data_IF_684143063120
#
_entry.id   IF_684143063120
#
_cell.length_a   1.000
_cell.length_b   1.000
_cell.length_c   1.000
_cell.angle_alpha   90.00
_cell.angle_beta   90.00
_cell.angle_gamma   90.00
#
_symmetry.space_group_name_H-M   'P 1'
#
loop_
_entity.id
_entity.type
_entity.pdbx_description
1 polymer ?
#
# COMPACT_ATOMS: atom_id res chain seq x y z
N UNK A 1 -38.22 26.05 -53.52
CA UNK A 1 -36.91 25.06 -53.68
C UNK A 1 -36.85 25.43 -52.25
N UNK A 2 -36.52 26.39 -51.87
CA UNK A 2 -35.95 26.68 -50.41
C UNK A 2 -36.30 25.70 -48.81
N UNK A 3 -37.70 25.63 -49.20
CA UNK A 3 -38.25 25.68 -47.69
C UNK A 3 -38.05 24.20 -47.58
N UNK A 4 -38.28 23.11 -48.32
CA UNK A 4 -38.31 21.88 -48.61
C UNK A 4 -36.67 21.08 -47.75
N UNK A 5 -35.52 22.13 -48.76
CA UNK A 5 -34.51 21.87 -48.42
C UNK A 5 -34.24 21.98 -46.98
N UNK A 6 -34.22 23.27 -46.25
CA UNK A 6 -34.54 23.25 -45.12
C UNK A 6 -35.44 21.81 -44.15
N UNK A 7 -36.33 21.97 -44.52
CA UNK A 7 -37.17 20.56 -43.54
C UNK A 7 -36.06 19.48 -43.77
N UNK A 8 -35.49 18.90 -44.80
CA UNK A 8 -34.74 17.67 -45.24
C UNK A 8 -33.62 17.75 -44.22
N UNK A 9 -32.88 19.24 -44.35
CA UNK A 9 -31.32 19.36 -43.15
C UNK A 9 -31.78 19.36 -41.51
N UNK A 10 -32.90 19.63 -41.22
CA UNK A 10 -33.30 19.81 -39.78
C UNK A 10 -33.91 18.29 -39.29
N UNK A 11 -33.87 17.35 -40.27
CA UNK A 11 -34.81 15.83 -39.92
C UNK A 11 -33.63 15.57 -39.82
N UNK A 12 -32.81 15.84 -40.66
CA UNK A 12 -31.24 14.72 -40.52
C UNK A 12 -30.32 15.35 -39.32
N UNK A 13 -30.40 16.60 -38.84
CA UNK A 13 -29.91 17.10 -37.47
C UNK A 13 -30.51 16.10 -36.53
N UNK A 14 -31.67 15.91 -36.44
CA UNK A 14 -32.54 15.59 -35.13
C UNK A 14 -32.20 13.90 -35.44
N UNK A 15 -31.78 13.24 -36.25
CA UNK A 15 -31.16 11.41 -36.17
C UNK A 15 -30.25 11.67 -35.88
N UNK A 16 -29.30 12.96 -36.20
CA UNK A 16 -28.18 12.50 -35.69
C UNK A 16 -28.06 12.68 -34.18
N UNK A 17 -28.53 13.98 -33.87
CA UNK A 17 -28.88 14.45 -32.36
C UNK A 17 -29.46 13.06 -31.62
N UNK A 18 -30.32 12.16 -31.97
CA UNK A 18 -31.16 11.35 -31.55
C UNK A 18 -30.25 9.82 -31.38
N UNK A 19 -29.53 9.71 -32.56
CA UNK A 19 -28.61 8.56 -32.72
C UNK A 19 -27.13 8.78 -31.56
N UNK A 20 -27.07 10.01 -31.61
CA UNK A 20 -25.53 10.07 -30.74
C UNK A 20 -25.71 10.16 -29.26
N UNK A 21 -27.19 10.33 -28.78
CA UNK A 21 -27.80 10.33 -27.26
C UNK A 21 -27.99 9.21 -27.04
N UNK A 22 -28.55 8.31 -28.23
CA UNK A 22 -28.76 7.15 -27.80
C UNK A 22 -27.58 6.11 -27.81
N UNK A 23 -26.59 6.68 -28.65
CA UNK A 23 -25.25 5.83 -28.66
C UNK A 23 -24.01 5.66 -27.70
N UNK A 24 -24.17 7.22 -26.88
CA UNK A 24 -23.97 7.96 -25.20
C UNK A 24 -24.97 7.48 -24.33
N UNK A 25 -25.46 6.75 -24.39
CA UNK A 25 -26.78 6.29 -23.51
C UNK A 25 -26.81 4.58 -23.34
N UNK A 26 -26.38 4.04 -24.36
CA UNK A 26 -26.41 2.68 -24.67
C UNK A 26 -24.50 2.01 -24.73
N UNK A 27 -23.26 3.07 -24.87
CA UNK A 27 -22.02 3.40 -24.46
C UNK A 27 -22.14 2.55 -22.94
N UNK A 28 -21.81 1.35 -22.55
CA UNK A 28 -20.89 0.83 -21.29
C UNK A 28 -20.34 2.31 -20.64
N UNK A 29 -20.74 3.05 -19.69
CA UNK A 29 -19.87 3.83 -19.07
C UNK A 29 -18.92 2.83 -18.46
N UNK A 30 -17.58 2.66 -19.18
CA UNK A 30 -16.58 2.26 -18.34
C UNK A 30 -16.71 2.41 -16.70
N UNK A 31 -16.43 1.55 -16.07
CA UNK A 31 -17.23 1.98 -14.40
C UNK A 31 -15.49 1.97 -14.17
N UNK A 32 -14.88 3.45 -14.15
CA UNK A 32 -13.71 3.51 -13.62
C UNK A 32 -14.05 2.85 -12.02
N UNK A 33 -12.98 1.72 -12.30
CA UNK A 33 -13.43 0.62 -10.40
C UNK A 33 -12.41 1.96 -9.71
N UNK A 34 -13.52 2.51 -9.01
CA UNK A 34 -13.37 3.01 -7.75
C UNK A 34 -12.41 2.79 -7.12
N UNK A 35 -11.13 3.39 -7.05
CA UNK A 35 -9.89 2.35 -6.29
C UNK A 35 -10.33 1.91 -5.11
N UNK A 36 -10.00 0.62 -4.53
CA UNK A 36 -10.26 0.62 -2.88
C UNK A 36 -9.63 1.38 -1.58
N UNK A 37 -9.61 2.52 -2.15
CA UNK A 37 -9.38 3.63 -1.05
C UNK A 37 -9.83 2.86 0.58
N UNK A 38 -8.73 2.29 0.89
CA UNK A 38 -8.65 2.38 2.27
C UNK A 38 -7.87 3.22 3.16
N UNK A 39 -8.07 4.13 3.39
CA UNK A 39 -7.95 5.21 4.69
C UNK A 39 -7.56 4.30 5.99
N UNK A 40 -5.95 3.80 6.07
CA UNK A 40 -6.13 3.05 7.60
C UNK A 40 -4.70 3.70 7.44
N UNK A 41 -4.90 4.98 8.54
CA UNK A 41 -4.25 5.17 9.37
C UNK A 41 -4.60 4.52 10.73
N UNK A 42 -3.62 4.57 11.66
CA UNK A 42 -3.43 3.89 12.63
C UNK A 42 -4.71 3.92 14.29
N UNK A 43 -4.87 5.12 14.14
CA UNK A 43 -5.91 5.94 14.90
C UNK A 43 -6.60 4.84 15.99
N UNK A 44 -7.12 3.51 15.64
CA UNK A 44 -7.88 2.75 16.57
C UNK A 44 -6.99 1.21 17.02
N UNK A 45 -5.47 1.56 16.41
CA UNK A 45 -5.00 0.24 16.35
C UNK A 45 -4.70 -0.54 15.29
N UNK A 46 -4.02 -1.33 15.41
CA UNK A 46 -3.57 -1.94 14.10
C UNK A 46 -4.78 -2.89 13.13
N UNK A 47 -6.06 -3.10 14.03
CA UNK A 47 -7.20 -3.29 13.34
C UNK A 47 -7.45 -4.47 12.28
N UNK A 48 -6.84 -4.62 11.30
CA UNK A 48 -7.21 -6.29 10.48
C UNK A 48 -5.73 -6.22 10.00
N UNK A 49 -4.52 -5.22 10.33
CA UNK A 49 -3.55 -6.06 10.12
C UNK A 49 -2.73 -6.70 11.11
N UNK A 50 -2.40 -7.91 10.42
CA UNK A 50 -1.16 -9.13 10.84
C UNK A 50 0.14 -8.65 11.20
N UNK A 51 0.59 -8.73 12.42
CA UNK A 51 2.12 -8.62 12.45
C UNK A 51 2.80 -9.97 12.40
N UNK A 52 4.08 -10.05 11.31
CA UNK A 52 4.94 -10.84 11.23
C UNK A 52 6.35 -10.54 10.79
N UNK A 53 7.05 -11.65 10.85
CA UNK A 53 8.69 -11.00 10.94
C UNK A 53 9.46 -12.22 10.47
N UNK A 54 10.70 -11.96 10.11
CA UNK A 54 11.48 -12.60 9.33
C UNK A 54 12.86 -12.38 10.13
N UNK A 55 13.31 -12.66 10.93
CA UNK A 55 14.36 -12.40 12.14
C UNK A 55 15.13 -13.35 12.72
N UNK A 56 16.63 -13.32 13.02
CA UNK A 56 17.41 -14.40 13.29
C UNK A 56 17.18 -15.25 14.27
N UNK A 57 18.06 -15.68 14.92
CA UNK A 57 18.31 -16.36 16.72
C UNK A 57 19.16 -15.23 17.12
N UNK A 58 18.70 -14.82 18.61
CA UNK A 58 19.81 -14.34 19.24
C UNK A 58 20.72 -15.04 19.73
N UNK A 59 22.19 -14.09 19.68
CA UNK A 59 23.42 -15.79 20.16
C UNK A 59 23.64 -14.97 21.83
N UNK A 60 22.52 -13.68 21.98
CA UNK A 60 22.97 -13.20 23.24
C UNK A 60 21.95 -14.35 24.48
N UNK A 61 20.46 -14.41 23.38
CA UNK A 61 19.63 -15.44 24.41
C UNK A 61 19.30 -16.69 23.77
N UNK A 62 19.93 -17.52 23.70
CA UNK A 62 19.91 -18.81 22.74
C UNK A 62 18.96 -19.61 23.21
N UNK A 63 18.08 -19.94 21.76
CA UNK A 63 16.99 -20.71 21.53
C UNK A 63 15.54 -19.55 20.89
N UNK A 64 15.95 -17.75 21.69
CA UNK A 64 15.19 -17.10 21.24
C UNK A 64 15.22 -16.16 19.70
N UNK A 65 14.71 -16.06 18.82
CA UNK A 65 14.86 -14.98 17.61
C UNK A 65 15.03 -13.29 18.43
N UNK A 66 15.65 -13.04 18.33
CA UNK A 66 15.80 -11.67 18.45
C UNK A 66 15.02 -10.77 18.81
N UNK A 67 14.66 -9.76 19.86
CA UNK A 67 13.73 -9.16 19.88
C UNK A 67 13.12 -7.93 19.16
N UNK A 68 11.67 -8.08 19.15
CA UNK A 68 10.98 -7.45 18.00
C UNK A 68 9.66 -7.02 18.37
N UNK A 69 8.82 -6.25 18.31
CA UNK A 69 7.31 -6.23 18.25
C UNK A 69 6.99 -5.10 17.50
N UNK A 70 5.85 -5.10 17.47
CA UNK A 70 4.96 -3.75 16.46
C UNK A 70 3.43 -4.05 17.22
N UNK A 71 3.45 -2.20 17.89
CA UNK A 71 2.25 -1.66 18.35
C UNK A 71 1.80 -0.72 17.93
N UNK A 72 0.77 -0.30 18.28
CA UNK A 72 -0.38 0.62 18.28
C UNK A 72 0.95 1.85 19.04
N UNK A 73 0.83 3.05 18.97
CA UNK A 73 1.08 4.09 19.62
C UNK A 73 0.44 5.42 19.07
N UNK A 74 0.20 6.26 19.99
CA UNK A 74 -0.49 7.62 19.62
C UNK A 74 1.17 8.81 18.86
N UNK A 75 0.29 9.42 17.71
CA UNK A 75 1.31 10.32 17.03
C UNK A 75 2.02 11.03 18.15
N UNK A 76 3.54 11.50 18.09
CA UNK A 76 3.83 12.17 18.74
C UNK A 76 3.40 13.65 18.15
N UNK A 77 3.43 13.95 17.00
CA UNK A 77 2.85 15.13 16.57
C UNK A 77 0.98 15.58 16.53
N UNK A 78 0.39 14.34 16.07
CA UNK A 78 -0.88 14.86 16.92
C UNK A 78 -1.81 13.69 17.84
N UNK A 79 -1.99 13.73 18.97
CA UNK A 79 -2.01 12.25 20.27
C UNK A 79 -3.55 11.87 19.79
N UNK A 80 -4.14 12.36 18.86
CA UNK A 80 -5.59 12.31 18.79
C UNK A 80 -5.81 11.10 17.28
N UNK A 81 -4.13 11.18 16.58
CA UNK A 81 -3.96 9.93 15.53
C UNK A 81 -3.49 8.81 16.29
N UNK A 82 -3.21 7.84 15.69
CA UNK A 82 -2.76 6.57 15.93
C UNK A 82 -1.76 5.66 14.72
N UNK A 83 -0.54 5.66 14.83
CA UNK A 83 0.37 5.33 14.55
C UNK A 83 1.04 3.73 14.75
N UNK A 84 1.94 2.97 13.76
CA UNK A 84 2.08 1.70 14.32
C UNK A 84 3.76 1.96 14.52
N UNK A 85 3.85 1.64 15.42
CA UNK A 85 5.38 1.77 15.84
C UNK A 85 5.84 0.18 16.00
N UNK A 86 7.01 0.04 15.13
CA UNK A 86 7.56 -0.78 14.93
C UNK A 86 9.08 -0.79 15.99
N UNK A 87 9.39 -1.86 16.23
CA UNK A 87 10.42 -1.95 17.69
C UNK A 87 11.84 -3.29 16.82
N UNK A 88 12.53 -3.28 16.88
CA UNK A 88 13.57 -4.37 16.46
C UNK A 88 15.07 -4.18 17.03
N UNK A 89 15.25 -5.47 17.49
CA UNK A 89 16.90 -5.21 18.05
C UNK A 89 17.67 -5.59 16.40
N UNK A 90 18.45 -4.66 16.44
CA UNK A 90 19.09 -4.93 14.68
C UNK A 90 20.63 -5.23 15.34
N UNK A 91 21.01 -5.67 16.68
CA UNK A 91 22.29 -6.28 16.80
C UNK A 91 22.82 -7.02 16.30
N UNK A 92 21.96 -7.81 15.02
CA UNK A 92 22.86 -9.02 14.36
C UNK A 92 23.02 -9.05 12.81
N UNK A 93 22.74 -7.21 12.73
CA UNK A 93 22.99 -7.17 10.91
C UNK A 93 21.64 -7.71 10.24
N UNK A 94 20.92 -8.09 10.90
CA UNK A 94 19.54 -8.89 10.22
C UNK A 94 18.09 -9.00 10.89
N UNK A 95 17.52 -9.18 9.90
CA UNK A 95 15.79 -9.09 10.26
C UNK A 95 15.10 -8.09 9.66
N UNK A 96 13.88 -8.81 9.61
CA UNK A 96 12.62 -8.17 9.07
C UNK A 96 11.39 -8.19 9.37
N UNK A 97 10.38 -6.90 9.84
CA UNK A 97 9.44 -6.66 10.53
C UNK A 97 8.31 -6.17 9.66
N UNK A 98 7.29 -6.33 9.62
CA UNK A 98 6.43 -6.10 9.08
C UNK A 98 4.85 -6.05 9.39
N UNK A 99 3.92 -5.19 8.88
CA UNK A 99 2.15 -5.40 9.09
C UNK A 99 2.13 -5.72 7.46
N UNK A 100 1.08 -6.63 7.72
CA UNK A 100 0.42 -7.42 6.48
C UNK A 100 -1.00 -7.49 6.78
N UNK A 101 -1.73 -7.22 5.30
CA UNK A 101 -3.44 -7.50 5.33
C UNK A 101 -3.88 -8.36 3.84
N UNK A 102 -4.77 -9.05 4.40
CA UNK A 102 -5.14 -10.01 2.91
C UNK A 102 -6.46 -8.99 2.49
N UNK A 103 -6.91 -8.68 1.25
CA UNK A 103 -7.61 -8.06 0.12
C UNK A 103 -8.56 -8.46 -0.22
N UNK A 104 -9.69 -8.74 -0.08
CA UNK A 104 -10.68 -9.91 -1.23
C UNK A 104 -10.70 -8.37 -2.45
N UNK A 105 -10.60 -9.36 -3.64
CA UNK A 105 -10.62 -9.17 -4.56
C UNK A 105 -11.43 -9.54 -5.86
N UNK A 106 -11.54 -10.14 -7.07
CA UNK A 106 -12.33 -10.32 -7.89
C UNK A 106 -11.16 -11.49 -8.47
N UNK A 107 -11.57 -12.63 -8.31
CA UNK A 107 -11.12 -14.16 -8.79
C UNK A 107 -10.71 -13.99 -10.25
N UNK A 108 -9.33 -14.49 -10.84
CA UNK A 108 -8.55 -14.57 -12.08
C UNK A 108 -8.71 -13.18 -12.61
N UNK A 109 -8.63 -12.10 -11.88
CA UNK A 109 -8.72 -10.57 -12.32
C UNK A 109 -7.14 -10.18 -12.48
N UNK A 110 -6.68 -9.58 -13.51
CA UNK A 110 -5.60 -8.72 -13.13
C UNK A 110 -5.85 -7.64 -13.06
N UNK A 111 -4.87 -6.83 -12.01
CA UNK A 111 -4.80 -5.76 -11.07
C UNK A 111 -3.04 -5.19 -11.75
N UNK A 112 -3.03 -3.54 -11.60
CA UNK A 112 -2.46 -2.41 -11.36
C UNK A 112 -2.41 -2.39 -9.72
N UNK A 113 -1.50 -3.29 -8.45
CA UNK A 113 -1.98 -2.44 -7.07
C UNK A 113 -1.17 -1.72 -6.89
N UNK A 114 -1.14 -0.61 -5.68
CA UNK A 114 -0.63 0.25 -5.40
C UNK A 114 -0.63 0.26 -4.10
N UNK A 115 1.11 -0.11 -3.24
CA UNK A 115 0.61 0.75 -1.97
C UNK A 115 1.82 1.91 -2.01
N UNK A 116 0.83 2.78 -1.06
CA UNK A 116 2.05 3.64 -0.27
C UNK A 116 1.82 3.86 0.90
N UNK A 117 2.63 4.72 1.95
CA UNK A 117 2.48 4.71 3.33
C UNK A 117 3.93 5.91 3.58
N UNK A 118 3.66 6.53 5.10
CA UNK A 118 4.72 7.10 5.33
C UNK A 118 5.29 6.67 6.63
N UNK A 119 6.55 7.00 6.69
CA UNK A 119 7.66 6.67 7.78
C UNK A 119 8.59 7.46 8.18
N UNK A 120 7.72 8.14 9.47
CA UNK A 120 8.79 9.08 10.71
C UNK A 120 10.14 8.57 11.12
N UNK A 121 10.77 9.55 10.49
CA UNK A 121 12.63 9.77 11.05
C UNK A 121 12.63 10.85 11.94
N UNK A 122 13.03 10.29 13.26
CA UNK A 122 13.80 11.77 14.39
C UNK A 122 14.61 12.46 13.94
N UNK A 123 15.44 12.01 12.98
CA UNK A 123 16.56 13.13 12.18
C UNK A 123 17.10 12.54 10.95
N UNK A 124 17.06 13.25 10.21
CA UNK A 124 17.75 12.98 8.67
C UNK A 124 19.34 12.71 9.13
N UNK A 125 19.88 11.26 8.47
CA UNK A 125 20.92 10.85 8.60
C UNK A 125 21.53 10.15 7.31
N UNK A 126 22.58 9.96 6.88
CA UNK A 126 23.72 9.34 6.05
C UNK A 126 23.36 7.66 6.45
N UNK A 127 23.60 7.41 7.57
CA UNK A 127 23.73 6.53 7.68
C UNK A 127 22.24 5.31 7.49
N UNK A 128 22.15 4.44 6.89
CA UNK A 128 21.24 3.27 6.62
C UNK A 128 21.05 2.40 7.70
N UNK A 129 20.73 2.91 8.95
CA UNK A 129 20.13 2.38 9.91
C UNK A 129 19.12 0.75 9.34
N UNK A 130 18.32 0.93 8.47
CA UNK A 130 17.11 -0.05 8.48
C UNK A 130 17.05 0.73 6.51
N UNK A 131 16.20 -0.24 5.83
CA UNK A 131 15.48 -0.16 5.42
C UNK A 131 13.77 -0.01 5.26
N UNK A 132 13.18 0.32 4.41
CA UNK A 132 11.84 0.80 4.45
C UNK A 132 11.35 -0.53 3.60
N UNK A 133 10.74 -1.48 3.29
CA UNK A 133 9.90 -2.10 2.92
C UNK A 133 8.58 -2.66 2.34
N UNK A 134 7.95 -3.13 1.32
CA UNK A 134 6.48 -2.97 1.57
C UNK A 134 6.63 -4.18 -0.02
N UNK A 135 4.87 -4.43 0.05
CA UNK A 135 4.35 -5.38 -0.84
C UNK A 135 2.84 -4.90 -1.00
N UNK A 136 3.03 -5.31 -2.39
CA UNK A 136 1.67 -5.89 -2.93
C UNK A 136 1.25 -7.03 -3.99
N UNK A 137 0.51 -7.96 -3.84
CA UNK A 137 0.86 -8.82 -4.82
C UNK A 137 -0.49 -10.16 -4.05
N UNK A 138 -0.36 -11.14 -5.43
CA UNK A 138 -1.15 -12.08 -5.14
C UNK A 138 -1.19 -13.60 -4.35
N UNK A 139 0.00 -13.06 -3.24
CA UNK A 139 0.61 -14.24 -2.51
C UNK A 139 0.74 -13.56 -0.83
N UNK A 140 0.68 -14.76 0.06
CA UNK A 140 0.93 -14.32 1.57
C UNK A 140 2.59 -13.93 1.64
N UNK A 141 3.24 -12.45 1.99
CA UNK A 141 4.92 -12.61 2.31
C UNK A 141 4.98 -13.28 3.74
N UNK A 142 5.84 -14.13 3.30
CA UNK A 142 6.28 -15.11 4.38
C UNK A 142 7.60 -14.66 4.74
N UNK A 143 8.46 -14.38 3.93
CA UNK A 143 10.26 -14.23 4.56
C UNK A 143 10.31 -12.70 3.77
N UNK A 144 12.06 -12.12 4.16
CA UNK A 144 12.29 -10.78 3.45
C UNK A 144 12.33 -11.28 2.42
N UNK A 145 12.58 -12.03 1.57
CA UNK A 145 12.67 -11.77 0.13
C UNK A 145 11.41 -11.61 -0.65
N UNK A 146 10.12 -12.09 -0.30
CA UNK A 146 8.67 -11.38 -0.59
C UNK A 146 8.74 -10.25 -0.90
N UNK A 147 9.14 -9.03 0.07
CA UNK A 147 9.18 -7.96 0.15
C UNK A 147 10.02 -7.08 -0.98
N UNK A 148 9.55 -5.99 -1.45
CA UNK A 148 10.29 -4.85 -1.93
C UNK A 148 10.97 -3.76 -0.77
N UNK A 149 12.13 -3.51 -1.72
CA UNK A 149 12.71 -2.74 -1.00
C UNK A 149 12.88 -1.18 -1.78
N UNK A 150 12.16 -0.30 -0.77
CA UNK A 150 11.45 1.23 -1.28
C UNK A 150 12.59 2.16 -0.78
N UNK A 151 13.37 2.02 0.13
CA UNK A 151 14.60 2.88 0.14
C UNK A 151 15.03 2.88 1.63
N UNK A 152 16.35 3.40 1.72
CA UNK A 152 16.51 4.13 3.16
C UNK A 152 15.95 4.21 4.27
N UNK A 153 15.84 4.34 5.23
CA UNK A 153 15.12 5.35 6.52
C UNK A 153 15.81 6.51 6.69
N UNK A 154 15.68 7.17 7.27
CA UNK A 154 16.26 8.84 7.95
C UNK A 154 16.55 9.64 6.97
N UNK A 155 16.03 9.45 5.96
CA UNK A 155 16.36 10.29 4.52
C UNK A 155 16.02 11.52 4.50
N UNK A 156 15.34 12.02 5.27
CA UNK A 156 14.59 12.96 6.10
C UNK A 156 14.46 13.04 7.39
N UNK A 157 14.45 14.46 7.76
CA UNK A 157 13.91 14.29 9.16
C UNK A 157 12.36 14.49 9.15
N UNK A 158 11.45 14.16 10.18
CA UNK A 158 9.98 13.96 10.27
C UNK A 158 9.58 12.82 9.07
N UNK A 159 8.21 12.92 8.52
CA UNK A 159 7.38 12.12 7.56
C UNK A 159 8.18 12.10 6.06
N UNK A 160 8.13 10.58 5.93
CA UNK A 160 8.10 10.47 4.40
C UNK A 160 7.43 9.06 4.01
N UNK A 161 7.10 9.76 2.34
CA UNK A 161 6.22 8.91 1.76
C UNK A 161 6.83 7.95 1.08
N UNK A 162 6.75 6.44 1.03
CA UNK A 162 7.32 5.82 0.66
C UNK A 162 6.37 4.83 -0.73
N UNK A 163 6.54 4.37 -1.64
CA UNK A 163 5.32 3.40 -2.50
C UNK A 163 5.79 2.77 -3.29
N UNK A 164 5.40 1.62 -3.71
CA UNK A 164 4.99 0.51 -4.77
C UNK A 164 3.82 0.02 -5.16
N UNK A 165 4.26 0.05 -6.89
CA UNK A 165 3.06 -0.61 -7.94
C UNK A 165 3.77 -1.71 -8.15
N UNK A 166 3.02 -3.01 -8.72
CA UNK A 166 2.95 -4.03 -9.09
C UNK A 166 1.84 -4.67 -9.99
N UNK A 167 1.75 -5.48 -11.21
CA UNK A 167 0.79 -5.61 -12.18
C UNK A 167 1.01 -7.43 -11.66
N UNK A 168 -0.35 -7.63 -11.36
CA UNK A 168 -0.85 -8.93 -10.88
C UNK A 168 -1.81 -9.62 -11.37
N UNK A 169 -2.16 -10.88 -11.08
CA UNK A 169 -3.55 -11.81 -11.39
C UNK A 169 -4.03 -12.06 -10.19
N UNK A 170 -4.88 -12.34 -9.83
CA UNK A 170 -5.75 -12.86 -8.49
C UNK A 170 -5.59 -14.34 -9.02
N UNK A 171 -5.93 -15.48 -8.24
CA UNK A 171 -6.34 -17.00 -8.34
C UNK A 171 -7.89 -16.88 -8.07
N UNK A 172 -8.27 -18.19 -7.97
CA UNK A 172 -9.86 -18.83 -8.26
C UNK A 172 -10.51 -17.87 -6.59
N UNK A 173 -9.42 -17.53 -5.62
CA UNK A 173 -10.17 -17.20 -4.55
C UNK A 173 -10.18 -15.84 -4.62
N UNK A 174 -9.62 -15.15 -5.38
CA UNK A 174 -9.73 -13.98 -5.76
C UNK A 174 -9.24 -12.78 -4.42
N UNK A 175 -8.04 -13.11 -3.49
CA UNK A 175 -7.19 -12.00 -3.05
C UNK A 175 -6.00 -11.62 -3.01
N UNK A 176 -5.75 -10.28 -2.45
CA UNK A 176 -4.36 -10.05 -2.49
C UNK A 176 -3.54 -9.91 -1.11
N UNK A 177 -2.52 -9.69 -1.13
CA UNK A 177 -2.29 -9.11 0.32
C UNK A 177 -1.03 -7.72 -0.07
N UNK A 178 -1.09 -6.90 0.95
CA UNK A 178 -0.65 -6.33 1.11
C UNK A 178 0.71 -5.70 2.62
N UNK A 179 1.82 -5.35 2.66
CA UNK A 179 2.17 -5.18 3.57
C UNK A 179 3.34 -3.96 3.00
N UNK A 180 3.92 -3.32 4.32
CA UNK A 180 4.36 -2.31 4.95
C UNK A 180 5.61 -2.41 6.24
N UNK A 181 6.80 -2.25 6.18
CA UNK A 181 7.73 -2.58 7.64
C UNK A 181 9.24 -2.40 7.16
N UNK A 182 10.08 -2.65 7.95
CA UNK A 182 11.13 -2.45 7.52
C UNK A 182 12.40 -3.94 7.94
N UNK A 183 13.46 -3.28 7.47
CA UNK A 183 14.94 -4.16 7.19
C UNK A 183 16.08 -3.82 7.82
N UNK A 184 16.38 -4.80 8.49
CA UNK A 184 17.79 -4.11 8.89
C UNK A 184 19.11 -3.84 8.47
N UNK A 185 19.65 -2.88 8.48
CA UNK A 185 21.02 -2.48 8.01
C UNK A 185 22.06 -2.32 8.78
N UNK A 186 21.86 -2.36 9.83
CA UNK A 186 23.39 -1.65 10.51
C UNK A 186 22.94 -2.35 12.05
N UNK A 187 23.65 -2.98 12.98
CA UNK A 187 23.74 -3.35 14.44
C UNK A 187 23.18 -2.13 15.51
N UNK A 188 22.38 -2.21 15.30
CA UNK A 188 21.76 -1.25 16.72
C UNK A 188 20.25 -1.54 16.65
N UNK A 189 19.39 -1.48 17.71
CA UNK A 189 18.02 -1.31 17.92
C UNK A 189 17.26 -0.07 17.54
N UNK A 190 16.16 -0.23 16.71
CA UNK A 190 15.40 0.82 15.91
C UNK A 190 13.99 0.78 16.86
N UNK A 191 13.80 1.95 16.60
CA UNK A 191 12.12 2.38 16.44
C UNK A 191 11.95 3.48 15.39
N UNK A 192 10.55 2.64 14.54
CA UNK A 192 10.08 3.19 13.60
C UNK A 192 8.67 3.94 13.94
N UNK A 193 7.81 4.61 13.01
CA UNK A 193 6.73 4.89 13.31
C UNK A 193 5.96 4.82 11.71
N UNK A 194 5.06 4.17 11.27
CA UNK A 194 4.32 4.21 9.85
C UNK A 194 2.81 4.39 10.49
N UNK A 195 2.73 5.37 9.26
CA UNK A 195 1.16 5.66 9.28
C UNK A 195 0.58 5.62 7.77
N UNK A 196 -0.46 6.94 7.56
CA UNK A 196 -0.99 7.22 6.14
C UNK A 196 -1.34 5.83 5.07
N UNK A 197 -1.60 4.75 5.40
CA UNK A 197 -1.18 3.40 4.36
C UNK A 197 -2.51 3.60 3.36
N UNK A 198 -2.33 3.85 2.44
CA UNK A 198 -3.55 3.95 1.27
C UNK A 198 -2.69 2.74 0.01
N UNK A 199 -3.62 2.02 -0.36
CA UNK A 199 -4.08 0.92 -1.10
C UNK A 199 -5.15 1.26 -2.40
N UNK A 200 -4.11 0.97 -3.37
CA UNK A 200 -5.09 1.22 -4.76
C UNK A 200 -4.64 -0.17 -5.63
N UNK A 201 -6.06 -0.84 -6.06
CA UNK A 201 -6.39 -1.89 -7.07
C UNK A 201 -7.21 -0.88 -8.01
N UNK A 202 -6.35 -1.41 -9.49
CA UNK A 202 -7.12 -0.72 -10.66
C UNK A 202 -6.64 -2.26 -11.79
#
# INVERSE_FOLDING_TARGET
MNQNRNRIILALILVVIIGAGVFIYLTPQENEKKPIQLPHGFDYGLEDWSKEADVPMDPNNPGNKVAWNITHAEDMTDPTDGVARFYIDGSQDDGTIWLEQEIELKPNTEYNGTISFELYSESESFNQLAEVVGYVGPQDPEAEIDLAQLGAVNQVEGWKTYSQSVVFSTDSDGSAWVACGISVRWETEMIYLIDDVMIEFK
#
